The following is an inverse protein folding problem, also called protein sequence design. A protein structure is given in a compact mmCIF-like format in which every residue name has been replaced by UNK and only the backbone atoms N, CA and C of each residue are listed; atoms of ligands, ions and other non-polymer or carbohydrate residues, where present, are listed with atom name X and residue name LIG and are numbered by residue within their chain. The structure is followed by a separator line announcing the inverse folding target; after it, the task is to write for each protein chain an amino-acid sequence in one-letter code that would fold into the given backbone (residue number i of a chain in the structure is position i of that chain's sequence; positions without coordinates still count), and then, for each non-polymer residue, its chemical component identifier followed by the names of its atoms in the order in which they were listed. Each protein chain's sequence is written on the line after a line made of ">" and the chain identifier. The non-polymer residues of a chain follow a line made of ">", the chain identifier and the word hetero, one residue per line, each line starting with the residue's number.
data_IF_379626815695
#
_entry.id   IF_379626815695
#
_cell.length_a   1.000
_cell.length_b   1.000
_cell.length_c   1.000
_cell.angle_alpha   90.00
_cell.angle_beta   90.00
_cell.angle_gamma   90.00
#
_symmetry.space_group_name_H-M   'P 1'
#
loop_
_entity.id
_entity.type
_entity.pdbx_description
1 polymer ?
#
# COMPACT_ATOMS: atom_id res chain seq x y z
N UNK A 1 23.79 -0.87 3.75
CA UNK A 1 24.17 0.81 3.32
C UNK A 1 23.35 1.71 3.93
N UNK A 2 24.06 2.90 4.51
CA UNK A 2 22.90 4.21 4.97
C UNK A 2 22.27 5.26 3.75
N UNK A 3 21.13 5.92 3.95
CA UNK A 3 20.78 6.71 3.04
C UNK A 3 21.62 7.59 3.12
N UNK A 4 22.44 8.86 1.74
CA UNK A 4 23.55 9.61 1.83
C UNK A 4 22.88 10.83 2.77
N UNK A 5 23.66 11.72 3.90
CA UNK A 5 22.81 12.78 4.75
C UNK A 5 22.49 13.91 3.57
N UNK A 6 22.92 14.06 2.43
CA UNK A 6 22.17 15.36 1.39
C UNK A 6 21.10 15.08 1.06
N UNK A 7 20.35 13.53 1.47
CA UNK A 7 19.21 13.71 1.33
C UNK A 7 18.04 14.19 2.25
N UNK A 8 17.15 14.69 1.58
CA UNK A 8 15.90 15.45 2.70
C UNK A 8 15.33 14.19 3.24
N UNK A 9 15.06 14.43 4.93
CA UNK A 9 14.55 14.11 5.98
C UNK A 9 13.57 12.82 5.36
N UNK A 10 12.80 13.08 4.70
CA UNK A 10 11.64 12.59 3.84
C UNK A 10 12.32 12.22 2.42
N UNK A 11 12.35 11.77 1.91
CA UNK A 11 13.22 11.13 0.68
C UNK A 11 12.40 11.26 -0.55
N UNK A 12 12.47 11.90 -1.37
CA UNK A 12 12.01 11.86 -2.83
C UNK A 12 11.93 10.66 -3.31
N UNK A 13 10.86 10.11 -4.18
CA UNK A 13 10.75 8.86 -5.46
C UNK A 13 12.16 8.72 -5.59
N UNK A 14 12.66 9.86 -6.40
CA UNK A 14 13.76 9.72 -7.24
C UNK A 14 15.00 9.24 -6.95
N UNK A 15 15.43 10.09 -5.76
CA UNK A 15 16.39 9.95 -4.46
C UNK A 15 16.49 8.64 -3.98
N UNK A 16 15.31 8.39 -3.87
CA UNK A 16 15.12 6.69 -3.38
C UNK A 16 15.27 5.58 -4.46
N UNK A 17 15.15 5.99 -5.94
CA UNK A 17 15.31 4.79 -6.32
C UNK A 17 17.09 5.09 -6.92
N UNK A 18 17.37 5.99 -6.74
CA UNK A 18 19.33 5.85 -6.98
C UNK A 18 19.93 5.13 -5.80
N UNK A 19 19.63 5.45 -4.68
CA UNK A 19 19.73 4.83 -3.29
C UNK A 19 20.06 3.39 -3.53
N UNK A 20 18.68 3.05 -4.60
CA UNK A 20 18.25 1.43 -4.68
C UNK A 20 19.31 1.01 -5.59
N UNK A 21 19.88 1.63 -6.44
CA UNK A 21 20.54 1.02 -7.81
C UNK A 21 22.06 1.26 -7.13
N UNK A 22 22.47 2.45 -6.46
CA UNK A 22 23.81 2.53 -5.67
C UNK A 22 23.88 1.42 -4.38
N UNK A 23 22.63 0.94 -3.98
CA UNK A 23 22.85 -0.40 -3.41
C UNK A 23 23.03 -2.02 -3.84
N UNK A 24 22.42 -1.72 -5.31
CA UNK A 24 22.70 -2.50 -6.19
C UNK A 24 23.82 -2.76 -6.67
N UNK A 25 24.79 -2.03 -7.07
CA UNK A 25 26.02 -1.21 -7.10
C UNK A 25 27.20 -1.91 -6.23
N UNK A 26 26.75 -1.32 -5.34
CA UNK A 26 27.68 -1.53 -4.06
C UNK A 26 28.30 -2.98 -3.53
N UNK A 27 27.16 -3.85 -3.69
CA UNK A 27 26.66 -5.08 -3.24
C UNK A 27 26.74 -6.09 -4.29
N UNK A 28 27.00 -5.67 -5.61
CA UNK A 28 27.62 -6.66 -6.75
C UNK A 28 25.97 -7.80 -7.34
N UNK A 29 25.28 -7.17 -6.85
CA UNK A 29 23.63 -7.52 -7.03
C UNK A 29 23.53 -7.83 -8.76
N UNK A 30 22.73 -9.24 -8.95
CA UNK A 30 22.29 -9.39 -10.68
C UNK A 30 21.40 -9.62 -10.67
N UNK A 31 20.39 -8.74 -10.13
CA UNK A 31 18.70 -9.07 -10.63
C UNK A 31 18.57 -9.46 -12.08
N UNK A 32 17.79 -10.22 -12.35
CA UNK A 32 17.11 -10.81 -13.70
C UNK A 32 15.90 -10.73 -13.49
N UNK A 33 15.64 -8.49 -14.14
CA UNK A 33 14.46 -8.40 -14.55
C UNK A 33 13.48 -8.61 -15.75
N UNK A 34 12.44 -8.18 -15.67
CA UNK A 34 11.68 -9.07 -16.87
C UNK A 34 11.31 -10.70 -16.30
N UNK A 35 11.31 -10.90 -15.42
CA UNK A 35 10.93 -12.15 -15.94
C UNK A 35 9.92 -12.02 -14.60
N UNK A 36 8.34 -12.57 -14.83
CA UNK A 36 7.14 -12.50 -14.00
C UNK A 36 7.14 -14.39 -13.79
N UNK A 37 6.82 -14.63 -12.25
CA UNK A 37 6.66 -15.74 -11.66
C UNK A 37 5.54 -16.00 -12.31
N UNK A 38 5.66 -17.33 -12.66
CA UNK A 38 3.82 -18.10 -12.92
C UNK A 38 3.52 -19.21 -12.35
N UNK A 39 4.57 -20.18 -11.76
CA UNK A 39 4.16 -20.62 -10.86
C UNK A 39 5.88 -21.29 -9.93
N UNK A 40 5.44 -21.27 -9.00
CA UNK A 40 6.68 -22.39 -7.49
C UNK A 40 6.33 -23.33 -7.15
N UNK A 41 6.62 -24.10 -7.43
CA UNK A 41 6.53 -26.12 -6.36
C UNK A 41 7.27 -26.50 -6.11
N UNK A 42 7.71 -27.02 -4.79
CA UNK A 42 8.15 -27.69 -4.19
C UNK A 42 8.09 -29.21 -4.80
N UNK A 43 9.09 -29.60 -5.61
CA UNK A 43 9.18 -31.00 -5.83
C UNK A 43 10.12 -31.90 -4.64
N UNK A 44 9.01 -32.93 -4.32
CA UNK A 44 9.74 -33.74 -3.26
C UNK A 44 10.44 -34.93 -3.65
N UNK A 45 10.50 -35.10 -5.02
CA UNK A 45 11.82 -36.16 -5.17
C UNK A 45 12.92 -35.70 -5.08
N UNK A 46 13.11 -34.38 -5.63
CA UNK A 46 14.73 -33.72 -5.60
C UNK A 46 14.43 -32.49 -4.50
N UNK A 47 13.93 -32.81 -3.36
CA UNK A 47 13.92 -31.37 -2.49
C UNK A 47 14.53 -30.49 -2.62
N UNK A 48 13.71 -29.92 -3.98
CA UNK A 48 13.56 -28.51 -4.57
C UNK A 48 12.93 -27.62 -4.52
N UNK A 49 12.57 -26.18 -4.58
CA UNK A 49 11.39 -25.48 -5.68
C UNK A 49 11.85 -25.33 -6.72
N UNK A 50 11.11 -25.86 -7.77
CA UNK A 50 10.90 -25.21 -9.18
C UNK A 50 10.35 -24.10 -9.39
N UNK A 51 10.58 -23.44 -10.10
CA UNK A 51 9.82 -22.02 -10.49
C UNK A 51 9.75 -21.68 -11.87
N UNK A 52 8.85 -21.49 -12.54
CA UNK A 52 7.86 -21.15 -13.60
C UNK A 52 8.68 -19.87 -13.98
N UNK A 53 9.17 -19.35 -14.90
CA UNK A 53 8.89 -17.82 -15.01
C UNK A 53 8.56 -17.62 -16.24
N UNK A 54 7.87 -16.24 -17.12
CA UNK A 54 8.29 -15.86 -18.10
C UNK A 54 8.73 -15.05 -18.19
N UNK A 55 9.38 -14.95 -19.38
CA UNK A 55 10.05 -13.62 -19.69
C UNK A 55 9.18 -12.57 -20.43
N UNK A 56 8.69 -11.32 -19.89
CA UNK A 56 7.84 -10.83 -20.16
C UNK A 56 9.00 -9.05 -20.53
N UNK A 57 9.25 -8.88 -21.58
CA UNK A 57 9.72 -7.75 -21.96
C UNK A 57 8.99 -6.71 -22.22
N UNK A 58 8.81 -5.37 -21.04
CA UNK A 58 8.11 -4.07 -21.52
C UNK A 58 6.85 -4.26 -21.29
N UNK A 59 6.56 -5.31 -20.36
CA UNK A 59 4.68 -5.69 -20.45
C UNK A 59 3.96 -6.61 -22.06
N UNK A 60 4.86 -7.04 -22.56
CA UNK A 60 4.05 -7.20 -24.05
C UNK A 60 4.09 -9.13 -23.71
N UNK A 61 3.67 -9.91 -25.02
CA UNK A 61 3.66 -11.38 -24.94
C UNK A 61 4.50 -12.13 -24.76
N UNK A 62 4.17 -12.76 -24.05
CA UNK A 62 5.31 -14.47 -23.40
C UNK A 62 6.04 -14.47 -24.56
N UNK A 63 7.49 -14.39 -24.56
CA UNK A 63 8.38 -14.86 -25.59
C UNK A 63 9.28 -16.13 -24.84
N UNK A 64 9.71 -16.60 -24.19
CA UNK A 64 10.29 -17.43 -23.50
C UNK A 64 9.67 -17.91 -21.92
N UNK A 65 9.89 -19.17 -21.82
CA UNK A 65 10.01 -19.55 -20.64
C UNK A 65 11.29 -20.23 -20.22
N UNK A 66 11.26 -19.55 -18.95
CA UNK A 66 12.55 -20.32 -17.84
C UNK A 66 12.11 -21.03 -16.32
N UNK A 67 13.18 -21.94 -16.47
CA UNK A 67 13.07 -22.79 -15.58
C UNK A 67 14.14 -22.93 -14.23
N UNK A 68 14.00 -22.56 -12.82
CA UNK A 68 14.93 -22.15 -12.08
C UNK A 68 14.72 -23.37 -10.67
N UNK A 69 15.52 -24.14 -10.50
CA UNK A 69 16.05 -24.73 -9.30
C UNK A 69 16.41 -24.39 -8.06
N UNK A 70 16.36 -24.52 -6.72
CA UNK A 70 16.44 -23.67 -5.66
C UNK A 70 15.93 -24.43 -4.39
N UNK A 71 17.05 -24.74 -3.39
CA UNK A 71 16.69 -25.50 -2.51
C UNK A 71 15.94 -24.16 -1.43
N UNK A 72 16.02 -23.13 -1.29
CA UNK A 72 15.24 -22.21 -0.59
C UNK A 72 14.87 -21.66 -1.93
N UNK A 73 13.23 -20.81 -1.44
CA UNK A 73 12.27 -19.90 -2.31
C UNK A 73 11.99 -18.80 -1.07
N UNK A 74 12.38 -17.89 -1.26
CA UNK A 74 11.90 -16.70 -0.46
C UNK A 74 11.40 -15.59 -1.36
N UNK A 75 9.77 -15.50 -1.03
CA UNK A 75 8.89 -14.82 -1.47
C UNK A 75 9.01 -13.25 -1.02
N UNK A 76 9.49 -12.77 -1.79
CA UNK A 76 9.60 -10.61 -1.60
C UNK A 76 8.83 -9.85 -2.42
N UNK A 77 7.37 -10.13 -2.65
CA UNK A 77 6.31 -9.93 -3.88
C UNK A 77 5.24 -8.46 -3.38
N UNK A 78 6.38 -8.04 -1.61
CA UNK A 78 5.64 -7.34 -1.18
C UNK A 78 4.15 -6.86 -0.92
N UNK A 79 3.15 -5.91 0.12
CA UNK A 79 2.34 -5.93 0.44
C UNK A 79 1.19 -5.27 -0.64
N UNK A 80 1.86 -4.47 -1.54
CA UNK A 80 1.22 -3.51 -2.58
C UNK A 80 1.53 -3.94 -3.72
N UNK A 81 1.48 -5.17 -4.52
CA UNK A 81 1.29 -5.71 -5.44
C UNK A 81 0.45 -5.56 -6.75
N UNK A 82 -0.88 -5.89 -6.43
CA UNK A 82 -2.19 -5.83 -7.15
C UNK A 82 -2.60 -4.58 -7.37
N UNK A 83 -3.49 -4.14 -8.04
CA UNK A 83 -4.66 -2.80 -7.99
C UNK A 83 -5.76 -3.68 -7.14
N UNK A 84 -6.74 -3.00 -6.84
CA UNK A 84 -8.15 -3.34 -5.73
C UNK A 84 -8.95 -2.34 -5.79
N UNK A 85 -9.67 -2.99 -7.28
CA UNK A 85 -10.88 -1.83 -7.63
C UNK A 85 -12.37 -2.78 -7.15
N UNK A 86 -13.28 -2.25 -6.46
CA UNK A 86 -14.10 -3.16 -5.99
C UNK A 86 -15.50 -2.84 -7.33
N UNK A 87 -16.13 -4.05 -6.59
CA UNK A 87 -17.25 -3.69 -7.82
C UNK A 87 -18.48 -2.62 -7.23
N UNK A 88 -18.42 -2.14 -7.83
CA UNK A 88 -19.59 -0.87 -7.93
C UNK A 88 -20.67 -1.19 -8.62
N UNK A 89 -22.23 -1.18 -8.75
CA UNK A 89 -23.43 -1.47 -9.52
C UNK A 89 -22.88 -0.05 -10.13
N UNK A 90 -23.59 -0.37 -11.53
CA UNK A 90 -23.10 0.01 -12.25
C UNK A 90 -21.95 1.05 -12.99
N UNK A 91 -21.02 0.91 -12.39
CA UNK A 91 -19.59 1.49 -13.08
C UNK A 91 -19.29 1.03 -14.43
N UNK A 92 -20.04 -0.16 -15.31
CA UNK A 92 -19.44 -0.23 -16.45
C UNK A 92 -20.19 0.78 -17.24
N UNK A 93 -21.25 1.40 -16.65
CA UNK A 93 -21.80 2.65 -17.45
C UNK A 93 -21.53 3.94 -17.27
N UNK A 94 -20.31 4.36 -16.75
CA UNK A 94 -19.73 5.69 -16.98
C UNK A 94 -18.87 6.11 -17.85
N UNK A 95 -18.72 7.17 -18.42
CA UNK A 95 -18.56 7.46 -19.10
C UNK A 95 -17.34 8.52 -19.29
N UNK A 96 -16.85 9.02 -18.61
CA UNK A 96 -15.55 9.54 -18.01
C UNK A 96 -14.73 8.70 -18.20
N UNK A 97 -13.23 8.95 -17.21
CA UNK A 97 -12.02 8.06 -17.20
C UNK A 97 -12.21 7.43 -15.56
N UNK A 98 -11.88 6.42 -15.99
CA UNK A 98 -11.37 5.38 -14.94
C UNK A 98 -10.15 4.73 -14.93
N UNK A 99 -9.92 4.73 -13.68
CA UNK A 99 -8.29 4.52 -13.32
C UNK A 99 -8.17 4.05 -11.69
N UNK A 100 -6.80 3.11 -11.28
CA UNK A 100 -6.52 2.88 -10.38
C UNK A 100 -5.66 4.08 -10.05
N UNK A 101 -5.43 4.67 -8.47
CA UNK A 101 -3.95 4.94 -7.98
C UNK A 101 -2.68 4.56 -8.61
N UNK A 102 -2.46 3.45 -9.07
CA UNK A 102 -0.94 2.95 -9.62
C UNK A 102 -1.05 3.72 -11.06
N UNK A 103 -2.02 4.21 -11.68
CA UNK A 103 -1.95 4.56 -13.36
C UNK A 103 -1.69 6.08 -13.16
N UNK A 104 -2.20 7.15 -11.60
CA UNK A 104 -2.24 8.22 -11.72
C UNK A 104 -0.87 8.67 -11.32
N UNK A 105 -0.92 9.98 -12.41
CA UNK A 105 0.34 10.46 -12.70
C UNK A 105 0.89 12.08 -11.56
N UNK A 106 -0.24 13.03 -12.72
CA UNK A 106 -0.82 14.07 -12.06
C UNK A 106 -1.73 14.94 -12.35
N UNK A 107 -1.95 15.81 -11.14
CA UNK A 107 -3.27 16.20 -11.24
C UNK A 107 -3.64 17.07 -12.45
N UNK A 108 -2.66 17.68 -13.44
CA UNK A 108 -2.37 18.65 -14.37
C UNK A 108 -3.39 18.41 -15.54
N UNK A 109 -3.71 17.18 -15.52
CA UNK A 109 -4.52 16.42 -16.65
C UNK A 109 -5.70 17.02 -16.42
N UNK A 110 -6.19 17.17 -15.10
CA UNK A 110 -7.74 17.26 -14.52
C UNK A 110 -7.61 18.91 -13.86
N UNK A 111 -7.31 19.70 -14.65
CA UNK A 111 -7.80 20.84 -14.40
C UNK A 111 -9.57 21.52 -15.04
N UNK A 112 -10.00 22.21 -14.12
CA UNK A 112 -11.13 22.55 -14.12
C UNK A 112 -12.26 21.11 -14.28
N UNK A 113 -11.58 19.90 -14.31
CA UNK A 113 -12.53 18.61 -14.43
C UNK A 113 -13.15 18.09 -12.99
N UNK A 114 -14.65 17.88 -12.76
CA UNK A 114 -14.88 17.38 -11.71
C UNK A 114 -14.32 16.00 -11.57
N UNK A 115 -13.25 15.68 -10.57
CA UNK A 115 -12.66 13.98 -10.43
C UNK A 115 -13.12 13.92 -8.61
N UNK A 116 -13.92 12.38 -8.80
CA UNK A 116 -14.21 12.10 -7.60
C UNK A 116 -12.89 10.79 -7.01
N UNK A 117 -12.45 11.04 -6.09
CA UNK A 117 -11.70 10.16 -5.55
C UNK A 117 -11.91 9.02 -4.54
N UNK A 118 -11.92 7.67 -5.25
CA UNK A 118 -12.80 6.69 -3.63
C UNK A 118 -11.77 5.80 -3.08
N UNK A 119 -11.91 6.15 -1.63
CA UNK A 119 -11.09 5.78 -0.62
C UNK A 119 -10.07 7.25 -0.24
N UNK A 120 -9.99 7.00 1.48
CA UNK A 120 -9.14 7.62 2.42
C UNK A 120 -7.90 7.31 2.73
N UNK A 121 -7.10 6.34 1.98
CA UNK A 121 -6.09 6.12 2.10
C UNK A 121 -5.12 7.18 2.17
N UNK A 122 -3.14 6.30 2.32
CA UNK A 122 -2.65 8.12 1.96
C UNK A 122 -2.75 8.23 0.44
N UNK A 123 -2.60 7.45 -0.40
CA UNK A 123 -2.90 7.44 -1.17
C UNK A 123 -4.03 8.82 -2.09
N UNK A 124 -5.07 8.03 -1.58
CA UNK A 124 -6.00 9.29 -1.74
C UNK A 124 -5.93 9.96 -1.32
N UNK A 125 -5.88 10.80 -0.57
CA UNK A 125 -5.48 12.15 0.40
C UNK A 125 -4.47 12.65 -0.32
N UNK A 126 -3.13 12.32 -1.14
CA UNK A 126 -2.37 12.34 -1.64
C UNK A 126 -2.61 12.91 -3.23
N UNK A 127 -3.62 12.50 -3.25
CA UNK A 127 -3.97 12.53 -5.39
C UNK A 127 -4.55 13.45 -5.05
N UNK A 128 -6.01 13.78 -3.75
CA UNK A 128 -6.78 14.21 -3.68
C UNK A 128 -5.89 16.34 -3.62
N UNK A 129 -5.07 16.11 -3.06
CA UNK A 129 -4.42 17.24 -3.07
C UNK A 129 -3.88 17.61 -4.00
N UNK A 130 -3.27 16.40 -4.42
CA UNK A 130 -2.50 16.89 -6.24
C UNK A 130 -3.44 17.66 -6.84
N UNK A 131 -4.55 16.73 -7.06
CA UNK A 131 -5.84 17.21 -7.88
C UNK A 131 -6.20 18.74 -7.56
N UNK A 132 -6.42 19.13 -6.13
CA UNK A 132 -6.82 20.55 -6.04
C UNK A 132 -5.94 21.27 -6.04
N UNK A 133 -4.86 21.30 -5.86
CA UNK A 133 -3.42 22.11 -5.99
C UNK A 133 -3.59 22.35 -7.53
N UNK A 134 -4.12 21.69 -8.80
CA UNK A 134 -4.07 21.90 -10.02
C UNK A 134 -5.28 22.35 -10.91
N UNK A 135 -6.34 22.80 -10.08
CA UNK A 135 -7.23 23.34 -10.08
C UNK A 135 -8.43 22.48 -10.26
N UNK A 136 -8.28 21.37 -10.18
CA UNK A 136 -9.02 20.21 -10.54
C UNK A 136 -10.48 20.14 -8.95
N UNK A 137 -11.92 20.33 -9.26
CA UNK A 137 -12.84 20.32 -9.06
C UNK A 137 -12.42 18.53 -7.82
N UNK A 138 -12.33 18.68 -6.54
CA UNK A 138 -11.59 17.99 -6.23
C UNK A 138 -13.20 16.79 -5.43
N UNK A 139 -13.57 15.94 -5.26
CA UNK A 139 -14.02 14.92 -4.00
C UNK A 139 -13.72 13.85 -3.90
N UNK A 140 -13.49 13.77 -2.11
CA UNK A 140 -13.42 12.22 -2.13
C UNK A 140 -13.86 11.67 -1.13
N UNK A 141 -14.72 10.43 -1.63
CA UNK A 141 -15.25 9.41 -0.79
C UNK A 141 -14.82 8.52 0.42
N UNK A 142 -15.53 8.82 1.09
CA UNK A 142 -14.68 8.66 2.61
C UNK A 142 -15.98 7.65 3.62
N UNK A 143 -15.56 6.14 3.32
CA UNK A 143 -16.23 5.09 3.73
C UNK A 143 -16.94 4.79 5.13
N UNK A 144 -15.18 5.06 5.58
CA UNK A 144 -14.62 4.32 7.38
C UNK A 144 -14.13 5.78 7.86
N UNK A 145 -13.74 5.39 9.37
CA UNK A 145 -13.69 6.40 10.13
C UNK A 145 -11.64 6.57 10.11
N UNK A 146 -11.11 7.44 9.63
CA UNK A 146 -9.40 7.64 9.73
C UNK A 146 -8.90 8.27 10.81
N UNK A 147 -8.12 7.82 10.95
CA UNK A 147 -6.78 9.42 11.99
C UNK A 147 -5.84 9.63 11.06
N UNK A 148 -5.73 11.10 11.28
CA UNK A 148 -5.48 12.24 10.70
C UNK A 148 -4.72 12.37 11.21
N UNK A 149 -3.15 12.68 10.99
CA UNK A 149 -1.66 12.95 11.74
C UNK A 149 -1.01 13.63 10.79
N UNK A 150 -0.09 14.39 11.00
CA UNK A 150 1.20 15.26 10.56
C UNK A 150 2.59 13.91 10.75
N UNK A 151 3.36 14.83 10.08
CA UNK A 151 4.70 13.82 10.00
C UNK A 151 5.42 13.82 11.20
N UNK A 152 5.01 15.15 12.10
CA UNK A 152 5.63 15.17 13.57
C UNK A 152 5.37 14.63 14.64
N UNK A 153 3.74 14.27 14.41
CA UNK A 153 2.45 13.34 15.24
C UNK A 153 3.66 12.01 15.07
N UNK A 154 3.47 11.71 14.41
CA UNK A 154 3.41 10.45 13.58
C UNK A 154 5.41 9.74 13.85
N UNK A 155 6.25 10.73 13.70
CA UNK A 155 7.37 10.64 14.22
C UNK A 155 7.69 10.85 15.50
N UNK A 156 7.06 11.46 16.29
CA UNK A 156 7.03 11.45 17.83
C UNK A 156 6.56 10.07 18.29
N UNK A 157 5.36 9.58 17.65
CA UNK A 157 4.81 8.46 18.30
C UNK A 157 5.69 6.87 17.64
N UNK A 158 6.30 7.14 16.71
CA UNK A 158 7.29 6.28 16.20
C UNK A 158 8.67 6.01 17.45
N UNK A 159 9.34 7.47 17.86
CA UNK A 159 9.79 7.36 19.09
C UNK A 159 9.91 7.01 20.12
N UNK A 160 8.29 6.87 20.59
CA UNK A 160 8.05 7.06 21.90
C UNK A 160 7.54 5.45 21.93
N UNK A 161 7.29 4.46 20.98
CA UNK A 161 6.97 3.21 20.67
C UNK A 161 8.30 2.02 21.05
N UNK A 162 9.56 2.93 21.27
CA UNK A 162 10.07 2.43 21.95
C UNK A 162 10.78 1.97 23.34
N UNK A 163 10.01 3.16 24.10
CA UNK A 163 10.22 3.34 25.35
C UNK A 163 8.63 3.30 26.18
N UNK A 164 7.62 3.82 25.74
CA UNK A 164 6.23 3.35 25.89
C UNK A 164 5.51 2.44 25.50
N UNK A 165 4.68 1.47 26.48
CA UNK A 165 3.40 1.07 25.83
C UNK A 165 2.71 1.32 24.88
N UNK A 166 1.98 0.80 24.04
CA UNK A 166 1.38 1.14 22.66
C UNK A 166 0.08 2.08 23.05
N UNK A 167 -0.92 1.45 23.99
CA UNK A 167 -1.75 2.54 24.65
C UNK A 167 -1.96 3.97 25.24
N UNK A 168 -0.80 3.90 25.76
CA UNK A 168 -0.21 5.41 25.66
C UNK A 168 0.13 6.08 25.02
N UNK A 169 0.99 5.36 24.21
CA UNK A 169 1.24 6.50 22.92
C UNK A 169 0.38 6.81 21.75
N UNK A 170 -1.03 5.36 21.72
CA UNK A 170 -2.28 5.90 21.22
C UNK A 170 -2.83 6.94 21.61
N UNK A 171 -3.00 6.84 22.97
CA UNK A 171 -4.10 8.07 23.10
C UNK A 171 -3.24 9.85 23.62
N UNK A 172 -1.73 9.43 23.03
CA UNK A 172 -1.50 11.16 23.37
C UNK A 172 -1.39 11.46 21.81
N UNK A 173 -1.10 10.29 20.62
CA UNK A 173 -1.34 10.59 19.28
C UNK A 173 -2.73 11.09 18.99
N UNK A 174 -3.83 10.53 19.59
CA UNK A 174 -5.28 10.76 19.03
C UNK A 174 -5.45 12.03 19.92
N UNK A 175 -5.06 12.63 21.20
CA UNK A 175 -5.33 14.09 21.46
C UNK A 175 -4.40 14.87 20.93
N UNK A 176 -3.11 14.59 20.54
CA UNK A 176 -2.33 15.83 19.50
C UNK A 176 -3.24 16.12 18.18
N UNK A 177 -3.29 14.79 17.94
CA UNK A 177 -4.55 14.83 16.22
C UNK A 177 -5.77 15.75 16.87
N UNK A 178 -6.57 15.89 17.90
CA UNK A 178 -7.61 16.57 17.80
C UNK A 178 -7.36 18.01 18.42
N UNK A 179 -5.76 18.45 18.74
CA UNK A 179 -5.18 19.47 18.90
C UNK A 179 -4.83 20.21 17.86
N UNK A 180 -4.40 19.42 16.78
CA UNK A 180 -3.84 20.05 15.06
C UNK A 180 -5.27 20.37 14.39
N UNK A 181 -5.90 19.16 14.30
CA UNK A 181 -7.28 19.03 13.48
C UNK A 181 -8.57 19.62 13.85
N UNK A 182 -8.54 19.68 15.33
CA UNK A 182 -9.59 20.31 15.90
C UNK A 182 -11.07 18.85 15.73
N UNK A 183 -12.32 19.79 15.24
CA UNK A 183 -13.30 18.71 15.13
C UNK A 183 -13.23 18.52 13.74
N UNK A 184 -13.10 17.27 13.18
CA UNK A 184 -12.88 16.77 11.83
C UNK A 184 -14.77 16.54 11.17
N UNK A 185 -16.12 16.08 12.01
CA UNK A 185 -16.92 15.97 11.54
C UNK A 185 -17.57 16.85 10.98
N UNK A 186 -17.44 18.22 11.61
CA UNK A 186 -18.07 19.45 10.47
C UNK A 186 -17.94 19.05 8.97
N UNK A 187 -16.68 18.25 8.74
CA UNK A 187 -16.28 17.91 7.48
C UNK A 187 -16.59 16.67 6.63
N UNK A 188 -17.60 16.05 7.07
CA UNK A 188 -18.10 14.66 7.12
C UNK A 188 -16.88 13.72 7.21
N UNK A 189 -15.87 13.87 7.76
CA UNK A 189 -14.80 12.74 8.77
C UNK A 189 -14.83 12.28 10.29
N UNK A 190 -14.81 11.30 10.37
CA UNK A 190 -15.02 10.40 11.50
C UNK A 190 -13.54 9.98 12.20
N UNK A 191 -13.05 9.62 13.41
CA UNK A 191 -12.25 9.24 13.83
C UNK A 191 -12.26 7.97 14.24
N UNK A 192 -11.41 7.00 14.24
CA UNK A 192 -11.63 5.22 14.83
C UNK A 192 -12.31 5.70 16.54
N UNK A 193 -12.56 4.68 17.05
CA UNK A 193 -12.50 4.79 18.49
C UNK A 193 -10.97 4.09 18.54
N UNK A 194 -10.65 2.98 18.18
CA UNK A 194 -9.27 2.37 18.40
C UNK A 194 -7.94 3.35 18.16
N UNK A 195 -7.06 3.61 18.50
CA UNK A 195 -5.99 4.18 18.50
C UNK A 195 -5.07 4.02 17.15
N UNK A 196 -4.09 4.84 16.43
CA UNK A 196 -3.75 4.66 14.84
C UNK A 196 -2.39 3.75 14.82
N UNK A 197 -1.96 3.40 16.28
CA UNK A 197 -0.84 2.55 15.93
C UNK A 197 -1.33 0.76 15.95
N UNK A 198 -2.38 0.72 17.00
CA UNK A 198 -3.13 -0.33 17.21
C UNK A 198 -3.89 -0.57 16.19
N UNK A 199 -4.46 -0.05 15.33
CA UNK A 199 -5.57 -0.10 14.18
C UNK A 199 -4.18 -0.48 12.77
N UNK A 200 -3.17 0.22 12.84
CA UNK A 200 -2.33 -0.63 12.06
C UNK A 200 -1.71 -2.12 12.46
N UNK A 201 -1.37 -2.02 13.79
CA UNK A 201 -0.84 -3.77 14.07
C UNK A 201 -2.00 -4.58 13.57
N UNK A 202 -3.27 -4.62 14.54
CA UNK A 202 -4.45 -5.50 14.44
C UNK A 202 -4.90 -5.74 12.51
N UNK A 203 -5.25 -4.38 12.46
CA UNK A 203 -6.19 -4.29 11.18
C UNK A 203 -4.86 -4.01 10.18
N UNK A 204 -3.61 -3.22 9.91
CA UNK A 204 -3.18 -2.85 8.58
C UNK A 204 -3.58 -1.88 7.85
N UNK A 205 -3.99 -1.20 9.26
CA UNK A 205 -5.03 0.39 8.62
C UNK A 205 -3.74 1.07 9.53
N UNK A 206 -3.68 1.74 8.27
CA UNK A 206 -2.25 2.77 8.79
C UNK A 206 -3.09 4.51 8.72
N UNK A 207 -2.75 4.96 9.76
CA UNK A 207 -2.95 6.52 9.75
C UNK A 207 -2.79 7.15 8.72
N UNK A 208 -3.78 8.56 8.40
CA UNK A 208 -2.89 8.85 7.10
C UNK A 208 -2.62 9.83 7.34
N UNK A 209 -1.30 10.29 7.06
CA UNK A 209 0.11 11.31 7.13
C UNK A 209 -0.22 12.63 6.19
N UNK A 210 -1.50 13.31 6.73
CA UNK A 210 -1.50 14.78 6.54
C UNK A 210 -0.34 15.62 6.40
N UNK A 211 -0.38 15.74 4.62
CA UNK A 211 0.77 16.90 4.21
C UNK A 211 -0.12 18.43 3.42
N UNK A 212 -1.30 18.21 3.69
CA UNK A 212 -1.93 19.65 3.07
C UNK A 212 -3.11 19.71 2.90
N UNK A 213 -3.96 18.16 2.63
CA UNK A 213 -5.03 17.84 2.26
C UNK A 213 -6.39 17.95 3.11
N UNK A 214 -5.96 17.97 4.58
CA UNK A 214 -7.12 18.97 5.82
C UNK A 214 -7.33 20.19 5.40
N UNK A 215 -6.13 20.60 4.56
CA UNK A 215 -5.96 22.58 4.81
C UNK A 215 -7.25 22.49 3.98
N UNK A 216 -7.13 22.22 2.56
CA UNK A 216 -7.60 21.82 1.06
C UNK A 216 -9.18 21.52 1.39
N UNK A 217 -9.73 20.38 2.38
CA UNK A 217 -11.02 20.35 3.30
C UNK A 217 -11.59 21.31 3.73
N UNK A 218 -10.89 21.80 4.95
CA UNK A 218 -11.46 23.09 5.57
C UNK A 218 -11.82 24.15 4.86
N UNK A 219 -11.08 24.34 3.63
CA UNK A 219 -11.13 25.59 2.41
C UNK A 219 -12.49 25.05 1.37
N UNK A 220 -12.70 24.17 1.86
CA UNK A 220 -13.69 23.32 0.67
C UNK A 220 -13.27 22.80 -0.95
N UNK A 221 -11.94 23.64 -0.83
CA UNK A 221 -11.25 22.78 -1.91
C UNK A 221 -11.33 21.50 -2.50
N UNK A 222 -11.45 20.98 -1.82
CA UNK A 222 -11.94 19.45 -1.20
C UNK A 222 -12.93 19.03 -0.93
N UNK A 223 -14.02 18.61 -1.41
CA UNK A 223 -15.47 18.07 -0.74
C UNK A 223 -15.38 16.56 -0.18
N UNK A 224 -15.98 16.53 0.92
CA UNK A 224 -16.01 15.19 1.35
C UNK A 224 -17.22 14.16 1.10
N UNK A 225 -17.42 13.18 0.93
CA UNK A 225 -18.59 12.55 0.20
C UNK A 225 -18.70 11.16 1.13
N UNK A 226 -19.68 10.56 1.82
CA UNK A 226 -19.89 9.63 2.03
C UNK A 226 -19.19 8.59 0.87
N UNK A 227 -19.82 6.94 1.56
CA UNK A 227 -19.63 6.15 0.67
C UNK A 227 -20.54 6.22 -0.89
N UNK A 228 -19.77 5.55 -2.02
CA UNK A 228 -20.77 5.24 -3.29
C UNK A 228 -21.81 4.32 -2.83
N UNK A 229 -22.67 4.19 -3.39
CA UNK A 229 -24.28 3.54 -3.74
C UNK A 229 -24.15 2.54 -5.29
N UNK A 230 -24.18 3.75 -6.11
CA UNK A 230 -24.25 3.30 -7.43
C UNK A 230 -23.71 4.10 -8.33
N UNK A 231 -23.60 3.60 -9.64
CA UNK A 231 -23.35 4.73 -11.06
C UNK A 231 -23.95 4.78 -11.67
N UNK A 232 -24.90 5.99 -12.23
CA UNK A 232 -25.64 6.12 -13.50
C UNK A 232 -25.15 6.89 -14.77
N UNK A 233 -24.68 6.41 -15.99
CA UNK A 233 -23.45 7.18 -16.47
C UNK A 233 -22.91 8.05 -15.92
N UNK A 234 -22.77 9.78 -15.97
CA UNK A 234 -21.34 10.02 -15.17
C UNK A 234 -21.94 10.81 -13.65
N UNK A 235 -22.98 10.35 -13.29
CA UNK A 235 -23.44 10.70 -12.35
C UNK A 235 -23.49 9.72 -11.46
N UNK A 236 -22.70 9.58 -9.89
CA UNK A 236 -22.43 9.08 -8.63
C UNK A 236 -23.38 9.25 -7.57
N UNK A 237 -24.28 8.27 -7.48
CA UNK A 237 -25.12 8.42 -6.17
C UNK A 237 -24.31 7.78 -5.17
N UNK A 238 -24.47 8.83 -3.97
CA UNK A 238 -24.19 8.32 -2.45
C UNK A 238 -25.20 8.24 -1.55
N UNK A 239 -24.63 7.69 -0.59
CA UNK A 239 -25.45 7.45 1.03
C UNK A 239 -26.66 7.92 1.81
N UNK A 240 -25.87 9.05 1.13
CA UNK A 240 -26.66 10.62 2.06
C UNK A 240 -27.93 10.90 1.05
N UNK A 241 -27.82 10.25 -0.33
CA UNK A 241 -29.29 10.63 -1.32
C UNK A 241 -28.91 11.23 -2.29
N UNK A 242 -27.71 12.15 -2.39
CA UNK A 242 -27.20 12.66 -3.40
C UNK A 242 -26.36 12.61 -4.23
N UNK A 243 -26.86 12.80 -5.93
CA UNK A 243 -26.10 12.65 -6.51
C UNK A 243 -24.90 13.15 -7.36
N UNK A 244 -23.44 13.56 -7.83
CA UNK A 244 -22.83 13.76 -8.53
C UNK A 244 -22.76 13.76 -9.86
N UNK A 245 -22.43 14.68 -10.51
CA UNK A 245 -21.50 14.09 -12.04
C UNK A 245 -19.71 14.65 -11.80
N UNK A 246 -19.32 13.36 -12.48
CA UNK A 246 -17.88 13.34 -12.48
C UNK A 246 -17.30 13.46 -14.11
N UNK A 247 -16.32 13.84 -14.12
CA UNK A 247 -15.68 13.64 -15.39
C UNK A 247 -14.20 12.13 -15.40
N UNK A 248 -14.06 12.00 -14.08
CA UNK A 248 -12.69 10.99 -13.93
C UNK A 248 -13.08 10.33 -12.00
N UNK A 249 -13.27 9.36 -12.15
CA UNK A 249 -12.98 8.49 -10.94
C UNK A 249 -11.69 7.83 -10.68
N UNK A 250 -10.87 8.31 -10.12
CA UNK A 250 -9.61 7.60 -9.41
C UNK A 250 -10.00 6.56 -7.91
N UNK A 251 -9.96 5.28 -8.26
CA UNK A 251 -9.66 4.02 -7.04
C UNK A 251 -8.07 4.39 -6.67
N UNK A 252 -8.70 4.79 -5.17
CA UNK A 252 -7.31 4.79 -4.02
C UNK A 252 -7.97 3.72 -3.08
N UNK A 253 -8.36 2.84 -3.65
CA UNK A 253 -8.78 1.33 -2.55
C UNK A 253 -8.14 0.40 -2.32
N UNK A 254 -6.63 0.50 -2.32
CA UNK A 254 -5.53 -0.26 -2.07
C UNK A 254 -5.06 -1.28 -3.12
N UNK A 255 -4.59 -2.36 -2.55
CA UNK A 255 -4.33 -3.47 -3.34
C UNK A 255 -4.35 -5.01 -2.48
N UNK A 256 -4.61 -5.94 -3.49
CA UNK A 256 -4.53 -7.43 -3.25
C UNK A 256 -3.40 -7.88 -3.41
N UNK A 257 -3.09 -9.23 -2.96
CA UNK A 257 -1.44 -9.88 -3.35
C UNK A 257 -2.32 -11.31 -3.98
N UNK A 258 -1.44 -11.26 -5.07
CA UNK A 258 -1.69 -12.90 -6.12
C UNK A 258 -0.79 -13.55 -5.69
N UNK A 259 -0.12 -13.55 -4.72
CA UNK A 259 0.93 -14.83 -4.31
C UNK A 259 0.05 -16.41 -4.02
N UNK A 260 -0.84 -16.43 -3.64
CA UNK A 260 -1.63 -17.44 -3.71
C UNK A 260 -1.88 -18.01 -5.15
N UNK A 261 -2.07 -17.43 -6.33
CA UNK A 261 -2.25 -17.74 -7.92
C UNK A 261 -0.86 -18.40 -7.87
N UNK A 262 0.53 -18.35 -7.85
CA UNK A 262 1.34 -18.85 -8.46
C UNK A 262 2.60 -19.22 -7.39
N UNK A 263 1.86 -19.47 -6.14
CA UNK A 263 3.08 -20.22 -5.27
C UNK A 263 2.04 -21.51 -4.79
N UNK A 264 2.24 -22.36 -5.16
CA UNK A 264 1.62 -23.60 -5.30
C UNK A 264 2.28 -24.68 -4.04
N UNK A 265 1.07 -25.33 -3.42
CA UNK A 265 1.44 -26.05 -1.93
C UNK A 265 1.96 -25.53 -0.88
N UNK A 266 1.85 -24.10 -1.11
CA UNK A 266 1.87 -23.68 0.20
C UNK A 266 0.42 -23.47 1.22
N UNK A 267 0.39 -24.17 2.09
CA UNK A 267 -1.06 -24.16 3.12
C UNK A 267 -0.49 -23.71 4.50
N UNK A 268 0.91 -23.29 4.42
CA UNK A 268 1.05 -23.27 6.01
C UNK A 268 1.62 -21.74 6.28
N UNK A 269 2.24 -21.20 5.53
CA UNK A 269 3.26 -19.48 5.42
C UNK A 269 2.22 -18.96 5.23
N UNK A 270 1.78 -18.80 4.11
CA UNK A 270 0.70 -17.51 3.41
C UNK A 270 -0.82 -17.94 3.62
N UNK A 271 -1.74 -17.16 3.42
CA UNK A 271 -3.23 -17.44 3.48
C UNK A 271 -3.47 -16.99 2.04
N UNK A 272 -4.58 -17.58 1.60
CA UNK A 272 -5.17 -17.22 0.24
C UNK A 272 -5.18 -15.40 0.29
N UNK A 273 -4.74 -14.27 1.06
CA UNK A 273 -4.75 -12.89 0.69
C UNK A 273 -3.49 -12.53 0.99
N UNK A 274 -2.28 -13.70 0.55
CA UNK A 274 -0.94 -13.46 0.55
C UNK A 274 0.10 -12.85 1.76
N UNK A 275 -0.80 -12.98 2.92
CA UNK A 275 -0.23 -12.21 4.45
C UNK A 275 0.71 -13.68 4.63
N UNK A 276 1.17 -13.94 6.26
CA UNK A 276 1.71 -15.04 6.68
C UNK A 276 0.83 -15.22 7.54
N UNK A 277 0.61 -16.87 7.54
CA UNK A 277 -0.34 -17.19 8.86
C UNK A 277 0.05 -17.07 10.00
N UNK A 278 1.22 -17.49 9.94
CA UNK A 278 2.25 -17.53 11.47
C UNK A 278 2.25 -16.24 12.17
N UNK A 279 1.90 -16.22 13.28
CA UNK A 279 2.08 -14.43 13.75
C UNK A 279 3.57 -14.34 14.26
N UNK A 280 3.87 -12.82 14.72
CA UNK A 280 5.29 -12.52 14.91
C UNK A 280 5.97 -12.95 16.16
N UNK A 281 6.59 -13.52 16.59
CA UNK A 281 7.97 -13.08 15.49
C UNK A 281 8.58 -14.25 14.36
N UNK A 282 7.80 -15.49 13.96
CA UNK A 282 8.13 -16.57 13.64
C UNK A 282 7.33 -16.27 12.00
N UNK A 283 6.38 -15.47 11.74
CA UNK A 283 5.84 -15.23 10.43
C UNK A 283 6.83 -14.99 9.07
N UNK A 284 7.94 -15.13 9.40
CA UNK A 284 8.43 -15.31 8.25
C UNK A 284 9.12 -17.15 7.55
N UNK A 285 9.04 -17.60 8.42
CA UNK A 285 9.34 -19.18 8.18
C UNK A 285 8.39 -19.88 7.53
N UNK A 286 8.61 -20.17 6.58
CA UNK A 286 7.57 -21.49 6.14
C UNK A 286 8.00 -23.13 6.25
N UNK A 287 7.67 -24.06 5.48
CA UNK A 287 7.87 -25.62 5.65
C UNK A 287 9.27 -25.58 4.25
N UNK A 288 9.89 -26.62 3.77
CA UNK A 288 10.98 -26.91 2.96
C UNK A 288 11.17 -25.94 2.40
N UNK A 289 12.16 -24.96 3.05
CA UNK A 289 12.87 -23.59 2.98
C UNK A 289 12.10 -22.57 1.96
N UNK A 290 10.95 -22.61 2.20
CA UNK A 290 10.54 -21.58 1.92
C UNK A 290 10.09 -20.34 2.88
N UNK A 291 10.34 -19.33 2.44
CA UNK A 291 10.57 -18.08 3.29
C UNK A 291 9.50 -17.00 3.07
N UNK A 292 8.93 -16.00 3.90
CA UNK A 292 8.74 -14.48 3.02
C UNK A 292 9.28 -13.60 3.87
N UNK A 293 9.46 -12.35 2.96
CA UNK A 293 9.78 -11.17 3.33
C UNK A 293 8.98 -9.65 3.13
N UNK A 294 8.95 -9.01 4.31
CA UNK A 294 8.28 -7.99 4.03
C UNK A 294 6.55 -8.03 3.68
N UNK A 295 5.89 -9.24 4.32
CA UNK A 295 4.52 -9.55 3.74
C UNK A 295 3.38 -9.24 5.13
N UNK A 296 4.34 -8.98 6.55
CA UNK A 296 4.01 -9.21 7.73
C UNK A 296 3.27 -7.44 8.31
N UNK A 297 3.09 -6.16 7.44
CA UNK A 297 3.00 -5.31 7.96
C UNK A 297 3.24 -4.17 8.73
N UNK A 298 4.91 -4.81 8.81
CA UNK A 298 5.77 -4.43 9.15
C UNK A 298 6.66 -2.68 8.83
N UNK A 299 6.25 -3.07 7.58
CA UNK A 299 7.00 -2.10 6.91
C UNK A 299 8.54 -2.52 6.54
N UNK A 300 9.86 -1.13 5.99
CA UNK A 300 11.13 -1.59 5.75
C UNK A 300 11.73 -1.86 6.61
N UNK A 301 11.47 -1.74 8.31
CA UNK A 301 12.02 -2.03 9.25
C UNK A 301 11.84 -3.36 9.40
N UNK A 302 10.68 -4.00 9.17
CA UNK A 302 10.13 -5.75 9.51
C UNK A 302 10.67 -6.54 8.47
N UNK A 303 11.00 -5.78 7.26
CA UNK A 303 11.88 -6.50 6.06
C UNK A 303 13.20 -6.60 6.40
N UNK A 304 13.42 -5.66 6.85
CA UNK A 304 15.11 -5.47 7.17
C UNK A 304 15.29 -7.01 8.04
N UNK A 305 14.42 -6.96 9.41
CA UNK A 305 14.55 -8.12 10.06
C UNK A 305 13.96 -9.45 10.11
N UNK A 306 13.21 -9.63 9.08
CA UNK A 306 12.75 -10.77 8.25
C UNK A 306 13.91 -11.03 7.31
N UNK A 307 15.14 -10.31 6.54
CA UNK A 307 15.95 -10.77 5.74
C UNK A 307 17.11 -11.33 6.50
N UNK A 308 17.34 -10.63 7.83
CA UNK A 308 18.33 -11.30 8.88
C UNK A 308 18.01 -12.31 9.10
N UNK A 309 17.27 -12.77 9.89
CA UNK A 309 16.38 -13.93 10.16
C UNK A 309 16.44 -15.24 8.89
N UNK A 310 16.14 -14.78 7.62
CA UNK A 310 15.80 -15.67 6.74
C UNK A 310 17.45 -15.98 6.59
N UNK A 311 18.19 -15.26 6.37
CA UNK A 311 20.07 -15.76 5.81
C UNK A 311 20.84 -15.97 7.04
N UNK A 312 20.03 -15.78 8.12
CA UNK A 312 20.93 -16.68 9.18
C UNK A 312 20.16 -18.21 8.93
N UNK A 313 19.25 -18.62 8.61
CA UNK A 313 18.57 -19.58 9.18
C UNK A 313 18.84 -20.33 7.77
N UNK A 314 18.80 -19.99 6.62
CA UNK A 314 19.48 -20.17 5.21
C UNK A 314 21.06 -20.96 5.79
N UNK A 315 21.89 -19.75 6.20
CA UNK A 315 23.09 -20.11 6.60
C UNK A 315 23.44 -21.19 7.33
N UNK A 316 22.37 -22.09 8.59
CA UNK A 316 22.72 -22.45 9.07
C UNK A 316 22.30 -24.02 8.58
N UNK A 317 21.19 -23.94 7.25
CA UNK A 317 20.78 -25.01 6.91
C UNK A 317 21.49 -25.24 4.92
N UNK A 318 22.42 -24.44 4.95
CA UNK A 318 23.56 -25.00 3.90
C UNK A 318 24.26 -25.88 3.77
#
# INVERSE_FOLDING_TARGET
>A
MKIPTTCPKYVPKNDFLQYLDNYVAHFGISPLYQRRVESARFDESTKKWRVMAAKVPNGEEELEEEEFFGRFLVVATGETSDPFCPEIEGLSSFQGKIMHSTEFKSGKDYEDKSVLVIGAGNSGYEISLDLANHGAKTSIAVRSPIHILSRGIVSLGLYLLKHLPLYFVDNLMVMLSKLVYGDVTKYGLTRPHEGPFYLKVAFGKYPVIDVGTYSKIKTGEIQVLPAITSITGNDVLFHDGKSYAFDAIIFATGFQRSTSQWLQGDEYLLNEDGLPKPDFPNHWKGKNGLYCVGLARKGLYGAAMDAENISNDVKENL
#
